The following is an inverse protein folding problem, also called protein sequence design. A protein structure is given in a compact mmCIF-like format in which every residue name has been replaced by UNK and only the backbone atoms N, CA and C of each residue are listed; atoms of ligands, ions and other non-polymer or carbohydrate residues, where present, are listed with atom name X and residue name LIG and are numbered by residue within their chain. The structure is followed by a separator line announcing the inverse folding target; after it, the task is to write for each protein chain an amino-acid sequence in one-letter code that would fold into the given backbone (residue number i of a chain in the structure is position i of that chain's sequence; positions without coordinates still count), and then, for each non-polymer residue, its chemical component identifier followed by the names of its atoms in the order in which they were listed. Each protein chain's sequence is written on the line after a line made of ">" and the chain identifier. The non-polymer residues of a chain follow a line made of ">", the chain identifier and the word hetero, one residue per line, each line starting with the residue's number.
data_IF_548884869253
#
_entry.id   IF_548884869253
#
_cell.length_a   1.000
_cell.length_b   1.000
_cell.length_c   1.000
_cell.angle_alpha   90.00
_cell.angle_beta   90.00
_cell.angle_gamma   90.00
#
_symmetry.space_group_name_H-M   'P 1'
#
loop_
_entity.id
_entity.type
_entity.pdbx_description
1 polymer ?
#
# COMPACT_ATOMS: atom_id res chain seq x y z
N UNK A 1 -23.16 6.03 2.74
CA UNK A 1 -22.14 6.41 3.43
C UNK A 1 -20.66 5.60 3.53
N UNK A 2 -20.21 5.31 2.99
CA UNK A 2 -19.19 4.34 2.76
C UNK A 2 -18.78 3.19 3.84
N UNK A 3 -18.68 2.16 3.27
CA UNK A 3 -17.90 1.13 4.40
C UNK A 3 -16.55 1.56 4.26
N UNK A 4 -15.61 1.81 4.89
CA UNK A 4 -14.35 2.04 4.82
C UNK A 4 -13.89 0.80 5.13
N UNK A 5 -13.01 0.06 4.33
CA UNK A 5 -11.97 -0.94 4.89
C UNK A 5 -11.13 -0.27 5.07
N UNK A 6 -10.44 -0.43 6.76
CA UNK A 6 -9.23 0.31 7.05
C UNK A 6 -8.97 -1.13 7.50
N UNK A 7 -7.62 -0.79 7.38
CA UNK A 7 -7.09 -2.00 7.11
C UNK A 7 -5.17 -1.46 8.07
N UNK A 8 -5.06 -2.23 9.55
CA UNK A 8 -3.60 -1.68 10.16
C UNK A 8 -2.96 -3.11 9.28
N UNK A 9 -1.38 -2.09 8.55
CA UNK A 9 -0.56 -3.13 8.04
C UNK A 9 0.61 -3.03 9.12
N UNK A 10 1.44 -4.30 9.76
CA UNK A 10 1.76 -4.34 9.98
C UNK A 10 3.39 -4.98 9.13
N UNK A 11 4.26 -4.29 9.39
CA UNK A 11 5.29 -5.30 8.42
C UNK A 11 6.34 -5.31 9.53
N UNK A 12 7.20 -7.00 9.97
CA UNK A 12 8.36 -6.90 10.70
C UNK A 12 8.89 -7.91 9.63
N UNK A 13 10.23 -6.95 9.98
CA UNK A 13 11.45 -7.70 9.46
C UNK A 13 12.01 -8.63 10.65
N UNK A 14 12.16 -10.25 10.23
CA UNK A 14 13.08 -11.15 11.21
C UNK A 14 14.20 -10.71 10.75
N UNK A 15 15.79 -11.23 11.14
CA UNK A 15 16.80 -11.20 10.89
C UNK A 15 17.02 -12.48 10.19
N UNK A 16 16.33 -13.39 10.45
CA UNK A 16 15.61 -14.43 9.51
C UNK A 16 14.97 -14.30 8.83
N UNK A 17 14.44 -14.27 8.03
CA UNK A 17 13.91 -14.49 6.68
C UNK A 17 12.27 -14.49 6.32
N UNK A 18 11.85 -14.06 7.35
CA UNK A 18 10.10 -14.29 7.82
C UNK A 18 10.11 -12.78 7.34
N UNK A 19 9.08 -11.81 6.13
CA UNK A 19 8.23 -10.92 6.73
C UNK A 19 6.81 -11.30 6.94
N UNK A 20 6.40 -10.62 7.95
CA UNK A 20 4.85 -11.06 8.49
C UNK A 20 4.11 -9.80 8.08
N UNK A 21 3.12 -9.66 7.39
CA UNK A 21 2.34 -9.03 7.50
C UNK A 21 0.89 -9.27 8.04
N UNK A 22 0.87 -8.41 9.23
CA UNK A 22 -0.50 -8.63 9.91
C UNK A 22 -1.04 -7.63 9.15
N UNK A 23 -2.76 -8.12 8.96
CA UNK A 23 -3.74 -6.94 8.75
C UNK A 23 -4.97 -7.33 9.53
N UNK A 24 -4.88 -6.50 10.27
CA UNK A 24 -6.31 -6.31 11.14
C UNK A 24 -7.67 -5.55 10.54
N UNK A 25 -8.48 -5.95 10.43
CA UNK A 25 -9.87 -5.39 10.53
C UNK A 25 -9.82 -4.22 11.31
N UNK A 26 -10.31 -3.12 11.04
CA UNK A 26 -11.03 -2.03 12.27
C UNK A 26 -12.40 -2.96 12.37
N UNK A 27 -12.49 -3.37 13.65
CA UNK A 27 -13.74 -3.51 14.43
C UNK A 27 -14.23 -2.46 14.84
N UNK A 28 -15.05 -1.51 14.08
CA UNK A 28 -16.01 -0.69 14.95
C UNK A 28 -17.23 -1.51 14.43
N UNK A 29 -18.20 -1.70 15.73
CA UNK A 29 -19.09 -2.67 16.14
C UNK A 29 -20.23 -1.86 14.81
N UNK A 30 -21.00 -2.22 13.61
CA UNK A 30 -21.60 -2.10 13.04
C UNK A 30 -22.90 -2.46 14.00
N UNK A 31 -23.44 -1.18 14.28
CA UNK A 31 -24.78 -1.88 14.93
C UNK A 31 -25.80 -2.02 13.10
N UNK A 32 -26.53 -2.87 13.12
CA UNK A 32 -27.66 -3.12 12.88
C UNK A 32 -28.62 -2.25 13.13
N UNK A 33 -29.64 -1.75 12.23
CA UNK A 33 -30.30 -1.78 11.22
C UNK A 33 -31.13 -0.30 10.58
N UNK A 34 -31.14 -0.57 9.43
CA UNK A 34 -31.82 0.13 8.45
C UNK A 34 -32.64 -0.46 7.45
N UNK A 35 -33.59 -0.36 6.78
CA UNK A 35 -34.67 -0.98 5.51
C UNK A 35 -33.93 -0.97 4.75
N UNK A 36 -33.99 -2.04 3.28
CA UNK A 36 -34.08 -1.25 2.12
C UNK A 36 -35.21 -0.40 1.19
N UNK A 37 -34.82 0.37 0.58
CA UNK A 37 -36.04 0.81 -0.23
C UNK A 37 -36.21 -0.51 -1.50
N UNK A 38 -37.37 -0.93 -1.47
CA UNK A 38 -37.53 -1.90 -2.62
C UNK A 38 -38.43 -0.57 -3.43
N UNK A 39 -37.89 -0.20 -4.77
CA UNK A 39 -38.72 0.23 -6.11
C UNK A 39 -37.87 0.86 -6.94
N UNK A 40 -36.71 0.28 -7.66
CA UNK A 40 -36.99 0.68 -9.37
C UNK A 40 -36.11 -0.13 -9.73
N UNK A 41 -37.48 -1.14 -10.89
CA UNK A 41 -36.49 -2.35 -11.72
C UNK A 41 -37.53 -1.46 -13.31
N UNK A 42 -36.71 -0.75 -13.98
CA UNK A 42 -37.27 -0.36 -15.10
C UNK A 42 -36.26 0.77 -15.91
N UNK A 43 -35.47 -0.32 -16.65
CA UNK A 43 -34.69 1.08 -17.48
C UNK A 43 -33.15 0.74 -17.68
N UNK A 44 -32.81 -0.39 -18.69
CA UNK A 44 -31.32 -0.06 -18.91
C UNK A 44 -30.21 0.68 -18.96
N UNK A 45 -29.67 0.48 -17.60
CA UNK A 45 -28.55 1.38 -16.91
C UNK A 45 -27.35 0.16 -17.14
N UNK A 46 -26.29 0.22 -17.96
CA UNK A 46 -25.05 -0.49 -18.05
C UNK A 46 -24.62 -0.74 -16.44
N UNK A 47 -24.80 -2.01 -16.00
CA UNK A 47 -24.55 -2.47 -14.35
C UNK A 47 -23.43 -2.14 -14.40
N UNK A 48 -22.86 -1.13 -14.00
CA UNK A 48 -21.33 -0.87 -13.63
C UNK A 48 -21.65 -1.09 -12.13
N UNK A 49 -21.01 -2.53 -11.73
CA UNK A 49 -21.14 -2.86 -10.51
C UNK A 49 -20.72 -1.86 -9.50
N UNK A 50 -21.53 -1.36 -8.37
CA UNK A 50 -20.95 0.17 -7.42
C UNK A 50 -19.97 -0.53 -6.54
N UNK A 51 -19.84 -1.76 -6.96
CA UNK A 51 -18.11 -2.36 -6.12
C UNK A 51 -17.49 -2.89 -7.15
N UNK A 52 -17.11 -1.75 -8.36
CA UNK A 52 -16.07 -1.92 -9.29
C UNK A 52 -14.52 -1.58 -8.34
N UNK A 53 -14.51 -1.51 -6.79
CA UNK A 53 -13.14 -1.41 -6.00
C UNK A 53 -12.22 -2.68 -6.78
N UNK A 54 -11.38 -1.87 -7.79
CA UNK A 54 -10.10 -2.32 -8.01
C UNK A 54 -9.39 -3.27 -6.72
N UNK A 55 -9.48 -4.18 -6.14
CA UNK A 55 -8.65 -5.21 -5.49
C UNK A 55 -7.60 -3.89 -4.94
N UNK A 56 -7.62 -3.56 -3.33
CA UNK A 56 -6.56 -2.75 -3.13
C UNK A 56 -4.70 -4.41 -3.28
N UNK A 57 -3.58 -3.81 -4.44
CA UNK A 57 -2.60 -4.66 -4.31
C UNK A 57 -1.58 -4.00 -3.12
N UNK A 58 -0.86 -5.49 -2.81
CA UNK A 58 0.71 -5.10 -2.04
C UNK A 58 1.59 -5.94 -2.63
N UNK A 59 2.60 -5.14 -3.21
CA UNK A 59 4.07 -4.96 -3.85
C UNK A 59 4.84 -5.37 -2.75
N UNK A 60 5.24 -6.61 -2.34
CA UNK A 60 6.11 -6.73 -1.50
C UNK A 60 7.62 -7.28 -1.84
N UNK A 61 8.96 -6.45 -1.89
CA UNK A 61 10.17 -6.89 -2.34
C UNK A 61 11.59 -6.56 -1.81
N UNK A 62 12.14 -7.80 -1.09
CA UNK A 62 13.18 -8.18 -0.59
C UNK A 62 14.43 -7.43 -1.10
N UNK A 63 14.90 -6.26 -1.63
CA UNK A 63 16.27 -5.53 -2.77
C UNK A 63 17.13 -6.27 -2.78
N UNK A 64 17.70 -6.54 -1.52
CA UNK A 64 19.07 -7.27 -0.86
C UNK A 64 20.14 -5.91 -1.14
N UNK A 65 19.70 -4.68 -1.70
CA UNK A 65 20.63 -3.69 -2.44
C UNK A 65 19.54 -2.91 -3.13
N UNK A 66 19.43 -2.07 -3.06
CA UNK A 66 18.54 -0.33 -4.12
C UNK A 66 19.62 0.06 -4.62
N UNK A 67 21.33 0.00 -4.24
CA UNK A 67 22.26 1.10 -4.97
C UNK A 67 22.24 0.62 -6.59
N UNK A 68 21.78 -0.36 -7.02
CA UNK A 68 22.38 -0.55 -8.03
C UNK A 68 21.29 -0.42 -9.19
N UNK A 69 21.73 0.29 -10.16
CA UNK A 69 20.26 0.46 -10.78
C UNK A 69 19.40 -0.45 -11.61
N UNK A 70 19.69 -1.68 -11.93
CA UNK A 70 19.07 -2.71 -12.67
C UNK A 70 18.46 -3.07 -12.04
N UNK A 71 18.55 -3.11 -10.44
CA UNK A 71 17.56 -3.63 -9.24
C UNK A 71 16.46 -2.53 -9.91
N UNK A 72 16.47 -1.02 -9.19
CA UNK A 72 15.45 0.10 -9.78
C UNK A 72 14.77 -0.26 -11.07
N UNK A 73 15.34 -0.47 -11.98
CA UNK A 73 14.76 -0.97 -13.30
C UNK A 73 13.73 -2.20 -13.28
N UNK A 74 13.91 -3.78 -12.71
CA UNK A 74 13.44 -4.84 -12.24
C UNK A 74 11.68 -4.53 -11.15
N UNK A 75 12.73 -3.56 -10.61
CA UNK A 75 11.33 -3.09 -9.23
C UNK A 75 10.21 -2.65 -10.21
N UNK A 76 10.33 -1.43 -11.12
CA UNK A 76 10.19 -0.59 -11.88
C UNK A 76 9.11 -1.42 -12.81
N UNK A 77 9.55 -2.34 -13.60
CA UNK A 77 8.70 -3.21 -14.29
C UNK A 77 7.57 -3.77 -13.96
N UNK A 78 8.02 -4.55 -12.47
CA UNK A 78 6.98 -5.00 -11.11
C UNK A 78 5.73 -3.91 -10.89
N UNK A 79 6.23 -3.25 -10.83
CA UNK A 79 5.06 -1.57 -10.28
C UNK A 79 4.41 -1.43 -11.46
N UNK A 80 4.84 -1.60 -12.55
CA UNK A 80 4.13 -0.87 -13.76
C UNK A 80 3.20 -2.05 -14.18
N UNK A 81 3.36 -3.50 -14.11
CA UNK A 81 2.98 -4.75 -14.58
C UNK A 81 1.78 -4.98 -13.78
N UNK A 82 1.83 -4.79 -12.31
CA UNK A 82 0.91 -5.38 -11.11
C UNK A 82 0.09 -4.44 -10.96
N UNK A 83 0.27 -2.48 -10.96
CA UNK A 83 -0.34 -1.29 -10.41
C UNK A 83 -0.43 -1.67 -8.97
N UNK A 84 0.76 -1.95 -8.20
CA UNK A 84 0.15 -2.09 -6.50
C UNK A 84 -0.09 -0.76 -6.01
N UNK A 85 -1.02 -0.87 -4.97
CA UNK A 85 -1.46 0.35 -4.08
C UNK A 85 -0.55 0.56 -3.15
N UNK A 86 -0.02 -0.15 -2.79
CA UNK A 86 1.57 -0.38 -1.84
C UNK A 86 2.70 -1.11 -2.20
N UNK A 87 3.71 -0.26 -2.24
CA UNK A 87 5.19 -1.17 -2.23
C UNK A 87 6.00 -1.24 -1.47
N UNK A 88 6.44 -2.63 -0.98
CA UNK A 88 7.22 -2.54 0.30
C UNK A 88 8.81 -3.43 -0.04
N UNK A 89 9.73 -1.61 0.10
CA UNK A 89 10.71 -2.43 -0.10
C UNK A 89 11.83 -2.73 1.14
N UNK A 90 12.69 -4.04 1.04
CA UNK A 90 12.98 -4.58 2.29
C UNK A 90 14.96 -4.57 2.03
N UNK A 91 15.47 -4.38 3.09
CA UNK A 91 17.27 -4.62 3.10
C UNK A 91 17.65 -3.44 1.93
N UNK A 92 16.98 -2.52 1.60
CA UNK A 92 17.55 -1.28 0.60
C UNK A 92 19.40 -1.11 0.28
N UNK A 93 20.22 -1.26 2.00
CA UNK A 93 21.54 -1.19 1.94
C UNK A 93 21.62 0.04 1.49
N UNK A 94 20.74 1.37 1.39
CA UNK A 94 21.03 2.41 1.19
C UNK A 94 20.21 3.64 2.15
N UNK A 95 21.31 4.69 2.33
CA UNK A 95 20.67 5.41 3.34
C UNK A 95 21.07 6.95 2.70
N UNK A 96 20.74 7.98 4.08
CA UNK A 96 21.05 9.19 3.43
C UNK A 96 20.61 10.08 2.09
N UNK A 97 21.18 10.63 1.25
CA UNK A 97 21.40 11.75 0.34
C UNK A 97 20.71 10.33 -0.89
N UNK A 98 21.61 9.39 -0.78
CA UNK A 98 20.98 8.13 -2.08
C UNK A 98 20.26 7.63 -1.62
N UNK A 99 19.55 7.27 -0.75
CA UNK A 99 18.13 6.73 -0.34
C UNK A 99 16.99 7.42 -0.47
N UNK A 100 17.41 9.19 -0.38
CA UNK A 100 16.62 9.89 -0.75
C UNK A 100 16.10 10.17 -2.15
N UNK A 101 17.27 10.07 -2.93
CA UNK A 101 17.71 10.25 -4.84
C UNK A 101 16.69 8.70 -4.73
N UNK A 102 16.82 7.77 -4.92
CA UNK A 102 16.65 6.35 -5.40
C UNK A 102 15.09 6.50 -4.87
N UNK A 103 14.54 6.57 -3.17
CA UNK A 103 13.18 6.90 -3.51
C UNK A 103 12.29 7.90 -4.16
N UNK A 104 12.85 9.27 -4.34
CA UNK A 104 11.67 9.76 -5.51
C UNK A 104 11.97 9.69 -6.21
N UNK A 105 12.95 8.88 -6.75
CA UNK A 105 12.55 8.13 -8.26
C UNK A 105 11.66 7.07 -8.92
N UNK A 106 10.99 6.27 -7.27
CA UNK A 106 10.13 5.85 -7.44
C UNK A 106 8.61 6.68 -8.14
N UNK A 107 8.11 5.45 -8.98
CA UNK A 107 6.86 5.74 -9.62
C UNK A 107 5.33 5.67 -8.06
N UNK A 108 6.30 6.81 -7.31
CA UNK A 108 4.74 6.62 -5.80
C UNK A 108 4.88 8.15 -5.71
N UNK A 109 3.57 8.55 -5.09
CA UNK A 109 3.37 9.86 -4.15
C UNK A 109 4.52 9.84 -3.24
N UNK A 110 4.20 9.17 -2.39
CA UNK A 110 4.26 8.75 -0.79
C UNK A 110 5.62 7.79 -0.61
N UNK A 111 6.08 8.51 0.48
CA UNK A 111 7.53 7.40 1.15
C UNK A 111 7.62 7.09 2.37
N UNK A 112 7.56 6.55 3.17
CA UNK A 112 7.60 6.32 4.21
C UNK A 112 9.24 5.32 4.71
N UNK A 113 10.27 5.47 5.54
CA UNK A 113 11.15 4.45 5.78
C UNK A 113 11.51 4.67 7.10
N UNK A 114 12.28 3.45 7.52
CA UNK A 114 12.66 3.31 9.04
C UNK A 114 14.13 3.91 8.66
N UNK A 115 14.79 4.08 9.69
CA UNK A 115 16.31 4.28 9.64
C UNK A 115 16.98 2.83 9.43
N UNK A 116 18.38 3.01 8.72
CA UNK A 116 19.08 2.25 9.09
C UNK A 116 20.09 2.30 9.93
N UNK A 117 20.44 0.50 10.52
CA UNK A 117 21.52 0.57 11.29
C UNK A 117 22.83 -0.25 10.35
N UNK A 118 23.54 0.48 10.07
CA UNK A 118 24.62 -0.07 8.95
C UNK A 118 23.77 -0.74 7.85
N UNK A 119 24.11 -2.23 7.95
CA UNK A 119 23.17 -3.26 6.81
C UNK A 119 21.74 -3.73 7.26
N UNK A 120 21.57 -3.65 8.76
CA UNK A 120 20.29 -4.02 9.00
C UNK A 120 19.10 -2.74 9.16
N UNK A 121 17.58 -3.20 8.86
CA UNK A 121 16.72 -2.60 9.10
C UNK A 121 16.40 -1.29 8.01
N UNK A 122 16.49 -1.56 6.82
CA UNK A 122 15.74 -0.46 5.82
C UNK A 122 14.81 -1.07 5.28
N UNK A 123 13.55 -0.70 5.81
CA UNK A 123 12.39 -1.25 5.21
C UNK A 123 11.58 0.37 4.87
N UNK A 124 11.20 0.40 3.46
CA UNK A 124 10.58 1.51 2.77
C UNK A 124 8.84 0.82 2.55
N UNK A 125 7.89 1.82 2.62
CA UNK A 125 6.76 1.94 2.18
C UNK A 125 6.11 2.29 1.11
N UNK A 126 6.44 2.38 0.23
CA UNK A 126 5.36 3.24 -0.78
C UNK A 126 4.23 3.21 -1.22
N UNK A 127 3.69 4.24 -1.60
CA UNK A 127 1.93 4.46 -1.96
C UNK A 127 1.60 5.54 -2.74
N UNK A 128 0.27 5.15 -3.36
CA UNK A 128 -0.58 6.80 -3.98
C UNK A 128 -1.28 7.14 -3.48
N UNK A 129 -1.46 8.50 -3.35
CA UNK A 129 -2.45 9.35 -2.29
C UNK A 129 -3.69 9.55 -3.33
N UNK A 130 -3.75 8.97 -4.30
CA UNK A 130 -4.69 8.54 -5.26
C UNK A 130 -5.80 7.45 -4.90
N UNK A 131 -4.89 6.00 -4.67
CA UNK A 131 -5.67 4.77 -4.33
C UNK A 131 -5.56 4.80 -2.87
N UNK A 132 -4.67 4.83 -2.02
CA UNK A 132 -4.74 4.93 -0.55
C UNK A 132 -4.45 6.28 0.65
N UNK A 133 -4.95 6.33 1.52
CA UNK A 133 -4.14 7.09 2.64
C UNK A 133 -3.91 6.26 3.75
N UNK A 134 -2.37 7.33 3.91
CA UNK A 134 -2.06 5.81 4.89
C UNK A 134 -1.49 6.31 6.47
N UNK A 135 -1.86 5.96 7.30
CA UNK A 135 -1.62 6.94 8.57
C UNK A 135 -0.28 6.13 9.31
N UNK A 136 1.10 6.75 9.12
CA UNK A 136 1.89 6.14 10.11
C UNK A 136 1.64 6.13 11.61
N UNK A 137 1.65 4.70 12.23
CA UNK A 137 1.63 4.73 13.51
C UNK A 137 2.89 4.71 14.06
N UNK A 138 4.11 3.68 14.02
CA UNK A 138 5.27 3.96 14.24
C UNK A 138 6.40 2.96 13.29
N UNK A 139 7.42 3.98 13.46
CA UNK A 139 8.51 3.42 12.71
C UNK A 139 9.61 3.00 13.60
N UNK A 140 10.17 2.02 13.62
CA UNK A 140 11.51 1.03 14.04
C UNK A 140 12.30 1.15 12.92
N UNK A 141 14.03 0.69 12.91
CA UNK A 141 14.75 -0.46 12.65
C UNK A 141 13.83 -1.95 11.61
N UNK A 142 13.18 -2.55 12.76
CA UNK A 142 12.80 -4.05 12.52
C UNK A 142 11.53 -3.80 11.74
N UNK A 143 10.29 -2.76 12.00
CA UNK A 143 9.22 -2.72 11.62
C UNK A 143 8.63 -1.22 11.38
N UNK A 144 7.45 -0.93 10.45
CA UNK A 144 6.67 -0.25 10.25
C UNK A 144 5.45 -0.26 10.30
N UNK A 145 4.63 0.17 11.36
CA UNK A 145 3.24 -0.04 11.92
C UNK A 145 2.40 1.15 10.91
N UNK A 146 1.48 1.32 9.86
CA UNK A 146 0.89 2.02 9.48
C UNK A 146 -1.17 1.63 9.57
N UNK A 147 -1.64 2.67 9.42
CA UNK A 147 -3.27 2.10 9.43
C UNK A 147 -3.61 2.59 7.97
N UNK A 148 -4.41 1.79 6.97
CA UNK A 148 -4.60 1.99 5.35
C UNK A 148 -5.81 2.17 5.77
N UNK A 149 -6.58 3.13 4.96
CA UNK A 149 -7.60 3.47 3.84
C UNK A 149 -7.89 3.44 2.55
N UNK A 150 -8.42 2.46 2.20
CA UNK A 150 -8.76 2.78 0.08
C UNK A 150 -9.58 3.73 0.25
N UNK A 151 -8.67 4.43 -0.63
CA UNK A 151 -9.92 5.47 -1.43
C UNK A 151 -11.01 5.00 -2.30
N UNK A 152 -12.08 5.23 -2.33
CA UNK A 152 -12.64 4.60 -2.91
C UNK A 152 -13.02 6.54 -3.96
N UNK A 153 -12.07 5.75 -5.52
CA UNK A 153 -11.98 6.23 -6.34
C UNK A 153 -13.51 5.84 -7.07
N UNK A 154 -14.07 7.21 -7.77
CA UNK A 154 -15.18 6.66 -8.76
C UNK A 154 -14.03 5.86 -10.04
N UNK A 155 -14.63 4.76 -10.68
CA UNK A 155 -13.85 4.52 -11.46
C UNK A 155 -14.31 5.42 -12.68
N UNK A 156 -13.06 6.67 -12.99
CA UNK A 156 -13.35 6.76 -13.86
C UNK A 156 -13.26 6.48 -15.42
N UNK A 157 -14.13 6.73 -15.84
CA UNK A 157 -14.98 5.80 -16.93
C UNK A 157 -14.20 6.61 -18.34
N UNK A 158 -12.90 7.04 -18.32
CA UNK A 158 -12.02 7.54 -19.25
C UNK A 158 -10.92 6.68 -19.69
N UNK A 159 -11.07 5.73 -20.55
CA UNK A 159 -9.69 5.19 -20.88
C UNK A 159 -10.52 4.65 -21.70
#
# INVERSE_FOLDING_TARGET
>A
MGREEAVTIIIVQHTMGLITFRLTPNTQPCNLLAPLPTEWMTGHAHMINPFNFLPMKILDWNCRGAGNLNICKNFTDMVCSHRPSIAVILETRISGQRANFVSSSLSFDNVCRSDADGFRGCIWILWNARDITLDILSVNDQSIHAFVQVNASNPSSNW
#
